data_IF_618829362394
#
_entry.id   IF_618829362394
#
_cell.length_a   1.000
_cell.length_b   1.000
_cell.length_c   1.000
_cell.angle_alpha   90.00
_cell.angle_beta   90.00
_cell.angle_gamma   90.00
#
_symmetry.space_group_name_H-M   'P 1'
#
loop_
_entity.id
_entity.type
_entity.pdbx_description
1 polymer ?
#
# COMPACT_ATOMS: atom_id res chain seq x y z
N UNK A 1 -7.71 18.56 -5.11
CA UNK A 1 -8.76 18.02 -3.96
C UNK A 1 -8.09 17.99 -2.96
N UNK A 2 -7.59 19.11 -2.12
CA UNK A 2 -7.24 19.58 -0.98
C UNK A 2 -8.33 19.49 0.09
N UNK A 3 -8.87 19.17 1.27
CA UNK A 3 -9.88 18.82 1.75
C UNK A 3 -11.30 18.54 0.78
N UNK A 4 -11.42 17.86 -0.08
CA UNK A 4 -12.34 17.72 -0.89
C UNK A 4 -12.60 15.71 -0.13
N UNK A 5 -13.81 15.32 -1.14
CA UNK A 5 -14.28 13.61 -0.91
C UNK A 5 -14.35 13.37 -1.98
N UNK A 6 -13.78 12.12 -2.71
CA UNK A 6 -13.75 11.84 -4.19
C UNK A 6 -14.90 11.25 -4.09
N UNK A 7 -15.79 11.73 -5.57
CA UNK A 7 -17.27 11.31 -5.63
C UNK A 7 -17.42 10.31 -6.20
N UNK A 8 -16.90 9.15 -6.05
CA UNK A 8 -17.13 8.22 -6.31
C UNK A 8 -16.47 6.59 -5.40
N UNK A 9 -15.58 7.41 -4.96
CA UNK A 9 -14.99 6.11 -3.72
C UNK A 9 -15.73 6.47 -2.61
N UNK A 10 -15.62 8.30 -2.25
CA UNK A 10 -16.00 8.53 -1.00
C UNK A 10 -14.63 8.80 -0.08
N UNK A 11 -13.62 8.39 -0.71
CA UNK A 11 -12.04 8.75 -0.04
C UNK A 11 -11.92 10.33 0.08
N UNK A 12 -11.25 10.42 1.22
CA UNK A 12 -11.18 11.86 1.70
C UNK A 12 -9.87 12.58 1.81
N UNK A 13 -9.45 13.49 1.25
CA UNK A 13 -8.58 14.05 1.01
C UNK A 13 -8.24 15.14 2.16
N UNK A 14 -6.55 15.09 2.58
CA UNK A 14 -5.97 15.63 3.74
C UNK A 14 -6.19 17.56 2.95
N UNK A 15 -5.24 18.22 4.03
CA UNK A 15 -5.52 19.54 3.64
C UNK A 15 -4.48 19.91 2.67
N UNK A 16 -3.58 18.67 2.17
CA UNK A 16 -2.46 18.94 1.25
C UNK A 16 -3.06 18.23 0.08
N UNK A 17 -4.31 17.88 -0.06
CA UNK A 17 -4.53 17.24 -1.07
C UNK A 17 -4.49 15.40 -1.95
N UNK A 18 -3.60 14.80 -0.51
CA UNK A 18 -2.96 13.21 -0.23
C UNK A 18 -4.17 12.52 -0.09
N UNK A 19 -4.75 11.52 -0.53
CA UNK A 19 -5.73 10.28 -0.38
C UNK A 19 -5.83 9.68 1.03
N UNK A 20 -6.48 9.67 1.73
CA UNK A 20 -6.67 8.97 3.08
C UNK A 20 -7.66 7.72 2.98
N UNK A 21 -6.41 6.77 2.70
CA UNK A 21 -7.15 5.94 2.20
C UNK A 21 -7.26 4.32 3.80
N UNK A 22 -8.20 3.90 4.14
CA UNK A 22 -8.89 2.67 4.76
C UNK A 22 -7.08 1.69 4.83
N UNK A 23 -6.32 2.25 5.20
CA UNK A 23 -5.04 0.95 5.24
C UNK A 23 -5.09 0.02 6.36
N UNK A 24 -4.76 -1.20 5.98
CA UNK A 24 -5.63 -2.52 6.45
C UNK A 24 -3.91 -2.95 6.92
N UNK A 25 -2.38 -2.49 6.89
CA UNK A 25 -1.55 -2.97 7.15
C UNK A 25 -0.53 -1.63 6.76
N UNK A 26 0.88 -1.77 7.31
CA UNK A 26 1.76 -0.30 7.39
C UNK A 26 3.10 -0.91 7.02
N UNK A 27 3.89 -0.47 5.94
CA UNK A 27 5.09 -0.84 6.25
C UNK A 27 6.16 0.42 6.35
N UNK A 28 7.05 0.42 6.88
CA UNK A 28 8.40 1.52 6.84
C UNK A 28 9.53 0.99 5.99
N UNK A 29 9.81 2.07 5.05
CA UNK A 29 11.28 0.90 4.12
C UNK A 29 12.11 1.64 4.80
N UNK A 30 13.66 1.16 5.16
CA UNK A 30 14.72 1.65 5.56
C UNK A 30 15.15 3.08 4.00
N UNK A 31 15.85 3.61 4.96
CA UNK A 31 16.11 5.00 4.56
C UNK A 31 16.92 4.62 2.98
N UNK A 32 17.70 3.82 3.18
CA UNK A 32 18.31 3.17 2.10
C UNK A 32 17.66 2.81 0.30
N UNK A 33 16.65 2.71 1.24
CA UNK A 33 15.35 1.44 -0.09
C UNK A 33 14.48 2.85 -1.18
N UNK A 34 14.55 3.98 -0.31
CA UNK A 34 13.61 4.78 -0.63
C UNK A 34 13.44 5.22 -1.94
N UNK A 35 14.81 5.66 -3.23
CA UNK A 35 15.31 5.84 -4.36
C UNK A 35 14.90 4.48 -4.95
N UNK A 36 14.83 3.33 -4.30
CA UNK A 36 14.71 2.10 -5.55
C UNK A 36 13.08 1.83 -5.83
N UNK A 37 12.98 0.83 -7.11
CA UNK A 37 12.02 0.97 -8.19
C UNK A 37 10.67 0.64 -7.50
N UNK A 38 9.11 0.70 -7.59
CA UNK A 38 7.85 0.35 -6.75
C UNK A 38 7.94 -1.06 -6.94
N UNK A 39 8.11 -1.78 -7.93
CA UNK A 39 8.30 -2.86 -7.58
C UNK A 39 8.85 -3.71 -6.46
N UNK A 40 10.01 -3.13 -6.48
CA UNK A 40 11.42 -3.39 -4.80
C UNK A 40 10.82 -3.23 -4.28
N UNK A 41 10.04 -1.89 -3.46
CA UNK A 41 9.20 -1.43 -2.49
C UNK A 41 8.10 -2.24 -2.35
N UNK A 42 7.41 -3.23 -3.32
CA UNK A 42 6.42 -3.80 -3.50
C UNK A 42 6.83 -5.07 -2.99
N UNK A 43 7.94 -5.59 -3.31
CA UNK A 43 8.50 -7.14 -2.98
C UNK A 43 8.99 -6.88 -1.36
N UNK A 44 9.52 -5.67 -0.64
CA UNK A 44 9.73 -5.31 0.17
C UNK A 44 8.74 -5.89 1.27
N UNK A 45 7.60 -5.23 1.24
CA UNK A 45 6.40 -4.62 1.60
C UNK A 45 5.58 -6.74 1.46
N UNK A 46 5.74 -7.23 0.70
CA UNK A 46 4.96 -8.26 0.59
C UNK A 46 5.29 -9.33 1.35
N UNK A 47 6.82 -9.59 1.44
CA UNK A 47 8.07 -10.30 2.09
C UNK A 47 7.65 -9.91 3.42
N UNK A 48 7.52 -8.99 3.90
CA UNK A 48 7.21 -8.16 5.74
C UNK A 48 5.84 -9.11 5.44
N UNK A 49 4.95 -8.55 4.97
CA UNK A 49 3.24 -9.61 5.13
C UNK A 49 3.33 -10.69 5.22
N UNK A 50 4.19 -11.08 4.63
CA UNK A 50 4.06 -12.84 4.50
C UNK A 50 4.89 -13.13 5.87
N UNK A 51 5.86 -12.74 6.42
CA UNK A 51 6.52 -12.90 7.43
C UNK A 51 5.64 -12.88 8.73
N UNK A 52 4.74 -11.77 9.11
CA UNK A 52 3.52 -11.18 10.08
C UNK A 52 2.01 -11.77 9.84
N UNK A 53 1.84 -12.53 8.31
CA UNK A 53 0.43 -13.21 8.23
C UNK A 53 1.00 -14.66 8.68
N UNK A 54 2.18 -15.44 8.79
CA UNK A 54 2.37 -16.78 9.38
C UNK A 54 2.44 -16.50 10.22
N UNK A 55 3.16 -15.98 11.55
CA UNK A 55 2.83 -16.21 12.80
C UNK A 55 1.24 -15.27 13.46
N UNK A 56 0.76 -14.66 12.52
CA UNK A 56 -0.29 -14.04 13.94
C UNK A 56 -1.66 -14.04 12.70
N UNK A 57 -2.32 -15.13 13.25
CA UNK A 57 -3.38 -15.65 12.33
C UNK A 57 -4.50 -14.47 13.02
N UNK A 58 -4.57 -13.66 13.90
CA UNK A 58 -5.53 -12.71 14.09
C UNK A 58 -5.32 -11.42 12.61
N UNK A 59 -3.78 -11.12 12.45
CA UNK A 59 -3.46 -10.23 10.75
C UNK A 59 -4.15 -10.85 10.03
N UNK A 60 -4.08 -12.09 9.69
CA UNK A 60 -4.42 -13.04 8.58
C UNK A 60 -6.19 -12.91 8.37
N UNK A 61 -6.88 -13.08 9.44
CA UNK A 61 -8.19 -13.07 9.57
C UNK A 61 -8.56 -11.54 9.27
N UNK A 62 -8.20 -10.73 9.74
CA UNK A 62 -8.63 -9.04 9.45
C UNK A 62 -8.10 -9.04 8.28
N UNK A 63 -7.39 -9.28 7.42
CA UNK A 63 -7.37 -8.93 6.34
C UNK A 63 -7.87 -10.36 5.14
N UNK A 64 -8.26 -10.91 5.64
CA UNK A 64 -9.44 -12.34 4.83
C UNK A 64 -8.72 -12.45 3.79
N UNK A 65 -6.90 -13.02 4.17
CA UNK A 65 -6.31 -13.87 3.02
C UNK A 65 -6.51 -15.36 2.75
N UNK A 66 -7.17 -15.12 1.38
CA UNK A 66 -6.93 -16.71 0.97
C UNK A 66 -5.57 -17.54 1.03
N UNK A 67 -5.84 -19.06 0.94
CA UNK A 67 -4.69 -20.00 0.34
C UNK A 67 -4.08 -19.54 -0.56
N UNK A 68 -4.34 -19.06 -1.28
CA UNK A 68 -3.49 -18.11 -3.08
C UNK A 68 -3.08 -16.76 -2.85
N UNK A 69 -3.71 -16.14 -1.64
CA UNK A 69 -3.20 -14.93 -1.23
C UNK A 69 -2.02 -14.81 -0.43
N UNK A 70 -1.31 -16.20 0.23
CA UNK A 70 -0.84 -16.46 1.36
C UNK A 70 0.50 -17.22 0.24
N UNK A 71 -0.04 -17.92 -1.04
CA UNK A 71 0.94 -18.25 -2.09
C UNK A 71 2.12 -16.85 -3.03
N UNK A 72 0.94 -16.37 -3.38
CA UNK A 72 1.33 -15.08 -3.47
C UNK A 72 2.47 -14.55 -2.94
N UNK A 73 1.86 -13.91 -1.91
CA UNK A 73 2.97 -13.27 -0.91
C UNK A 73 4.23 -14.13 -0.57
N UNK A 74 4.03 -15.60 -0.85
CA UNK A 74 5.06 -16.28 -0.53
C UNK A 74 6.48 -16.38 -1.73
N UNK A 75 5.99 -16.12 -3.26
CA UNK A 75 6.79 -15.79 -4.15
C UNK A 75 6.54 -14.17 -4.19
N UNK A 76 6.60 -13.46 -3.01
CA UNK A 76 6.67 -11.61 -3.08
C UNK A 76 6.03 -10.89 -4.41
N UNK A 77 4.30 -11.52 -4.44
CA UNK A 77 3.65 -10.77 -5.05
C UNK A 77 2.46 -10.56 -4.08
N UNK A 78 1.54 -9.38 -4.80
CA UNK A 78 0.43 -8.85 -3.93
C UNK A 78 -0.72 -9.15 -3.14
N UNK A 79 -1.14 -9.78 -2.51
CA UNK A 79 -2.70 -9.95 -2.90
C UNK A 79 -3.67 -9.71 -3.62
N UNK A 80 -4.49 -10.25 -4.14
CA UNK A 80 -5.27 -10.27 -5.37
C UNK A 80 -6.33 -8.73 -5.00
N UNK A 81 -6.91 -8.43 -3.88
CA UNK A 81 -8.16 -7.97 -3.69
C UNK A 81 -7.30 -6.04 -3.12
N UNK A 82 -5.86 -6.62 -2.97
CA UNK A 82 -5.07 -5.40 -2.69
C UNK A 82 -3.97 -4.29 -3.46
N UNK A 83 -3.64 -3.34 -2.91
CA UNK A 83 -2.07 -2.90 -3.75
C UNK A 83 -1.66 -1.94 -2.76
N UNK A 84 -0.43 -1.83 -2.80
CA UNK A 84 0.29 -0.90 -1.98
C UNK A 84 0.41 0.79 -2.22
N UNK A 85 -0.09 1.10 -1.23
CA UNK A 85 -0.07 2.78 -1.61
C UNK A 85 1.18 3.55 -1.27
N UNK A 86 1.87 4.13 -1.62
CA UNK A 86 2.92 5.18 -1.08
C UNK A 86 2.24 6.37 -0.77
N UNK A 87 1.86 6.33 0.63
CA UNK A 87 1.62 7.59 1.65
C UNK A 87 2.35 8.77 1.43
N UNK A 88 1.89 9.97 1.94
CA UNK A 88 2.60 11.45 1.93
C UNK A 88 3.94 11.13 2.92
N UNK A 89 4.14 10.84 3.72
CA UNK A 89 5.13 10.49 4.54
C UNK A 89 6.30 9.65 3.98
N UNK A 90 7.51 10.02 4.20
CA UNK A 90 8.32 9.17 3.19
C UNK A 90 8.90 7.66 4.11
N UNK A 91 8.98 6.90 3.07
CA UNK A 91 9.06 5.64 3.30
C UNK A 91 7.95 5.06 4.00
N UNK A 92 7.15 5.17 3.79
CA UNK A 92 5.28 4.27 4.36
C UNK A 92 4.91 4.14 3.03
N UNK A 93 4.29 2.81 2.92
CA UNK A 93 3.93 2.07 2.11
C UNK A 93 2.50 1.85 3.46
N UNK A 94 1.21 1.68 2.58
CA UNK A 94 0.02 0.79 3.13
C UNK A 94 -0.62 0.19 2.20
N UNK A 95 -0.94 -0.92 2.80
CA UNK A 95 -1.86 -2.15 1.89
C UNK A 95 -3.15 -1.77 1.94
N UNK A 96 -3.93 -1.33 0.64
CA UNK A 96 -5.01 -0.71 0.45
C UNK A 96 -5.75 -1.62 -0.06
N UNK A 97 -7.38 -1.51 -0.19
CA UNK A 97 -8.19 -2.06 -1.28
C UNK A 97 -7.85 -1.92 -2.52
N UNK A 98 -7.63 -2.49 -3.79
CA UNK A 98 -7.22 -2.13 -4.88
C UNK A 98 -8.33 -1.54 -5.57
N UNK A 99 -9.44 -1.61 -5.63
CA UNK A 99 -11.09 -1.47 -6.40
C UNK A 99 -10.96 0.27 -6.24
N UNK A 100 -10.79 0.35 -5.04
CA UNK A 100 -10.80 1.87 -3.98
C UNK A 100 -9.48 2.43 -4.59
N UNK A 101 -8.66 2.36 -4.73
CA UNK A 101 -7.07 2.97 -4.68
C UNK A 101 -7.34 3.10 -6.30
N UNK A 102 -7.64 2.10 -7.09
CA UNK A 102 -7.37 2.58 -8.84
C UNK A 102 -8.66 3.46 -9.23
N UNK A 103 -9.42 3.57 -8.35
CA UNK A 103 -11.07 4.52 -8.99
C UNK A 103 -10.78 5.32 -8.55
N UNK A 104 -9.92 6.27 -7.54
CA UNK A 104 -9.29 7.34 -7.03
C UNK A 104 -8.31 7.93 -7.73
N UNK A 105 -8.66 8.89 -8.39
CA UNK A 105 -7.41 9.90 -8.77
C UNK A 105 -6.47 10.95 -7.48
N UNK A 106 -5.21 10.49 -7.98
CA UNK A 106 -4.25 10.99 -7.06
C UNK A 106 -3.14 10.96 -6.99
N UNK A 107 -2.02 11.64 -6.96
CA UNK A 107 -1.01 12.02 -7.27
C UNK A 107 -0.38 11.02 -5.39
N UNK A 108 0.73 9.69 -5.81
CA UNK A 108 1.27 8.97 -4.84
C UNK A 108 2.34 9.30 -4.12
N UNK A 109 2.68 9.57 -2.81
CA UNK A 109 3.57 9.20 -2.12
C UNK A 109 5.05 9.26 -2.81
N UNK A 110 4.99 8.24 -3.96
CA UNK A 110 6.30 7.88 -4.48
C UNK A 110 7.19 8.74 -5.42
N UNK A 111 5.85 9.67 -6.12
CA UNK A 111 6.33 10.99 -6.69
C UNK A 111 6.88 12.26 -6.03
N UNK A 112 7.02 12.05 -4.32
CA UNK A 112 7.34 13.08 -3.65
C UNK A 112 8.85 12.54 -2.84
N UNK A 113 9.00 11.54 -2.62
CA UNK A 113 10.05 11.27 -1.82
C UNK A 113 10.71 9.47 -2.27
N UNK A 114 9.89 8.65 -3.07
CA UNK A 114 10.14 7.77 -3.71
C UNK A 114 11.31 7.99 -5.02
N UNK A 115 10.61 7.81 -6.21
CA UNK A 115 11.70 8.50 -7.20
C UNK A 115 10.89 8.79 -8.50
N UNK A 116 11.66 8.52 -9.53
CA UNK A 116 10.51 8.62 -10.90
C UNK A 116 10.78 6.88 -11.15
N UNK A 117 10.05 6.65 -11.82
CA UNK A 117 9.57 5.34 -12.96
C UNK A 117 10.79 5.83 -14.02
N UNK A 118 11.60 5.08 -14.08
CA UNK A 118 12.39 5.21 -15.46
C UNK A 118 11.76 4.50 -16.57
#
# INVERSE_FOLDING_TARGET
MANQIHGVTKVHFDSKGFPIFKSKYKVRLKITDYRKSRSYHFLICNKKLYKDVRTNTRLRQKLNLSKNDIKALEIGETPRNYVWHHHQNPGVLQLVDRKTHEKTFHKGGFSIWGGKDN
#
